data_IF_296309381228
#
_entry.id   IF_296309381228
#
_cell.length_a   1.000
_cell.length_b   1.000
_cell.length_c   1.000
_cell.angle_alpha   90.00
_cell.angle_beta   90.00
_cell.angle_gamma   90.00
#
_symmetry.space_group_name_H-M   'P 1'
#
loop_
_entity.id
_entity.type
_entity.pdbx_description
1 polymer ?
#
# COMPACT_ATOMS: atom_id res chain seq x y z
N UNK A 1 16.01 -1.53 -9.77
CA UNK A 1 14.49 -1.69 -9.90
C UNK A 1 14.06 -2.52 -8.87
N UNK A 2 13.05 -1.75 -8.31
CA UNK A 2 12.16 -1.82 -7.42
C UNK A 2 11.00 -2.76 -7.50
N UNK A 3 10.40 -3.12 -6.28
CA UNK A 3 9.25 -3.85 -6.55
C UNK A 3 8.11 -3.76 -5.29
N UNK A 4 7.17 -3.42 -5.67
CA UNK A 4 6.20 -3.05 -4.51
C UNK A 4 5.02 -4.36 -5.11
N UNK A 5 5.00 -5.01 -3.40
CA UNK A 5 3.57 -6.17 -3.66
C UNK A 5 2.51 -5.50 -3.04
N UNK A 6 1.38 -5.11 -3.48
CA UNK A 6 0.12 -5.03 -3.21
C UNK A 6 -0.74 -5.88 -2.80
N UNK A 7 -1.26 -6.39 -1.37
CA UNK A 7 -2.46 -7.26 -1.14
C UNK A 7 -3.48 -6.45 -0.52
N UNK A 8 -4.58 -7.18 -0.90
CA UNK A 8 -5.49 -6.18 -0.20
C UNK A 8 -6.83 -7.51 0.48
N UNK A 9 -7.15 -7.44 1.56
CA UNK A 9 -8.01 -8.25 2.10
C UNK A 9 -9.05 -9.39 1.67
N UNK A 10 -8.58 -10.69 1.31
CA UNK A 10 -9.95 -11.09 -0.01
C UNK A 10 -9.52 -11.32 -1.14
N UNK A 11 -8.48 -10.67 -1.59
CA UNK A 11 -8.30 -10.55 -3.18
C UNK A 11 -6.59 -11.02 -3.69
N UNK A 12 -6.02 -11.46 -2.41
CA UNK A 12 -4.24 -11.74 -2.54
C UNK A 12 -3.45 -10.82 -2.88
N UNK A 13 -2.64 -10.88 -3.77
CA UNK A 13 -1.81 -9.97 -3.86
C UNK A 13 -1.17 -9.85 -5.38
N UNK A 14 -0.44 -8.75 -6.21
CA UNK A 14 0.22 -8.22 -7.64
C UNK A 14 1.09 -7.63 -6.93
N UNK A 15 2.36 -7.86 -7.68
CA UNK A 15 3.23 -7.14 -7.45
C UNK A 15 3.50 -6.24 -8.66
N UNK A 16 3.95 -5.01 -8.71
CA UNK A 16 4.68 -4.42 -9.58
C UNK A 16 5.93 -3.69 -9.37
N UNK A 17 6.47 -3.19 -10.76
CA UNK A 17 7.57 -2.79 -10.44
C UNK A 17 7.84 -1.17 -10.81
N UNK A 18 9.11 -0.94 -9.95
CA UNK A 18 9.24 0.39 -10.74
C UNK A 18 10.65 0.57 -10.56
N UNK A 19 11.39 1.89 -11.82
CA UNK A 19 12.56 2.00 -12.17
C UNK A 19 13.42 3.15 -10.73
N UNK A 20 12.49 3.37 -10.18
CA UNK A 20 13.08 3.66 -8.58
C UNK A 20 12.46 3.99 -7.64
N UNK A 21 12.99 3.79 -6.29
CA UNK A 21 12.10 3.38 -5.09
C UNK A 21 11.19 4.77 -4.87
N UNK A 22 11.60 5.96 -4.74
CA UNK A 22 11.04 7.03 -5.10
C UNK A 22 9.75 7.46 -5.62
N UNK A 23 9.80 6.98 -7.16
CA UNK A 23 8.48 6.22 -7.70
C UNK A 23 7.89 5.50 -7.15
N UNK A 24 8.23 4.44 -6.35
CA UNK A 24 7.38 3.36 -6.19
C UNK A 24 6.29 4.14 -5.31
N UNK A 25 7.21 5.03 -4.17
CA UNK A 25 6.32 5.81 -2.91
C UNK A 25 5.69 6.02 -3.18
N UNK A 26 5.70 6.97 -4.40
CA UNK A 26 4.91 8.10 -5.02
C UNK A 26 3.65 7.01 -4.93
N UNK A 27 3.76 5.91 -5.76
CA UNK A 27 2.33 5.24 -6.26
C UNK A 27 1.83 4.56 -4.93
N UNK A 28 2.78 4.22 -4.28
CA UNK A 28 2.12 3.47 -3.24
C UNK A 28 1.09 4.38 -2.01
N UNK A 29 2.14 5.74 -1.83
CA UNK A 29 1.05 7.27 -1.31
C UNK A 29 -0.62 7.41 -1.63
N UNK A 30 -0.21 7.39 -3.35
CA UNK A 30 -1.45 7.43 -3.99
C UNK A 30 -2.45 6.76 -4.18
N UNK A 31 -2.33 5.43 -3.92
CA UNK A 31 -3.00 4.34 -4.17
C UNK A 31 -3.67 4.06 -2.75
N UNK A 32 -2.68 3.68 -1.99
CA UNK A 32 -3.15 4.11 -0.46
C UNK A 32 -4.15 5.13 -0.12
N UNK A 33 -3.90 6.07 -0.38
CA UNK A 33 -5.21 7.66 -0.11
C UNK A 33 -6.48 7.34 -1.08
N UNK A 34 -5.97 6.98 -1.74
CA UNK A 34 -7.59 6.28 -3.01
C UNK A 34 -8.78 5.31 -2.14
N UNK A 35 -8.00 4.56 -1.54
CA UNK A 35 -8.01 3.45 -0.89
C UNK A 35 -8.76 3.94 0.17
N UNK A 36 -8.25 4.57 1.45
CA UNK A 36 -8.83 4.93 2.14
C UNK A 36 -9.74 5.93 2.21
N UNK A 37 -9.80 6.42 1.09
CA UNK A 37 -11.05 7.82 1.03
C UNK A 37 -12.05 6.91 0.51
N UNK A 38 -11.70 5.94 -0.25
CA UNK A 38 -12.92 4.79 -0.75
C UNK A 38 -13.63 3.93 0.17
N UNK A 39 -13.26 3.35 1.54
CA UNK A 39 -13.39 2.92 2.40
C UNK A 39 -13.34 3.79 3.92
N UNK A 40 -13.31 4.55 4.08
CA UNK A 40 -12.85 5.40 5.23
C UNK A 40 -12.02 4.83 6.22
N UNK A 41 -10.97 4.75 5.68
CA UNK A 41 -10.09 3.92 6.26
C UNK A 41 -8.62 5.14 6.56
N UNK A 42 -7.69 4.65 7.50
CA UNK A 42 -6.66 5.20 7.81
C UNK A 42 -5.08 4.83 7.15
N UNK A 43 -4.38 5.42 6.81
CA UNK A 43 -3.03 5.48 5.89
C UNK A 43 -2.63 5.41 7.18
N UNK A 44 -1.73 4.38 7.77
CA UNK A 44 -0.14 4.49 8.05
C UNK A 44 1.34 3.79 7.31
N UNK A 45 2.19 4.55 7.41
CA UNK A 45 3.76 4.27 6.77
C UNK A 45 4.58 3.68 7.97
N UNK A 46 4.78 2.50 7.67
CA UNK A 46 5.46 1.90 9.08
C UNK A 46 7.35 1.37 8.45
N UNK A 47 8.53 1.58 8.27
CA UNK A 47 9.20 1.18 7.67
C UNK A 47 9.40 1.29 6.46
N UNK A 48 9.09 -0.04 5.38
CA UNK A 48 9.07 0.02 4.23
C UNK A 48 7.84 -0.43 3.58
N UNK A 49 6.66 -0.08 4.16
CA UNK A 49 5.49 -0.60 4.21
C UNK A 49 4.36 1.09 4.10
N UNK A 50 3.49 0.76 3.73
CA UNK A 50 2.07 1.86 3.61
C UNK A 50 0.75 0.46 4.03
N UNK A 51 0.09 0.52 5.22
CA UNK A 51 -1.10 0.22 5.31
C UNK A 51 -2.21 0.55 5.58
N UNK A 52 -3.27 0.24 5.03
CA UNK A 52 -4.67 1.30 5.29
C UNK A 52 -5.46 0.11 5.42
N UNK A 53 -6.20 0.61 7.04
CA UNK A 53 -6.78 0.18 7.79
C UNK A 53 -8.18 0.99 8.29
N UNK A 54 -9.33 0.06 8.46
CA UNK A 54 -10.31 1.24 9.18
C UNK A 54 -10.33 1.09 10.55
N UNK A 55 -10.87 2.26 10.94
CA UNK A 55 -11.02 2.95 12.40
C UNK A 55 -11.54 1.88 13.44
N UNK A 56 -10.86 0.83 14.12
CA UNK A 56 -10.86 -0.20 14.33
C UNK A 56 -9.72 -1.20 14.70
N UNK A 57 -9.23 -1.15 13.77
CA UNK A 57 -7.95 -1.88 13.33
C UNK A 57 -7.74 -2.75 11.82
N UNK A 58 -8.85 -3.07 11.30
CA UNK A 58 -9.16 -4.08 10.64
C UNK A 58 -8.51 -3.58 9.22
N UNK A 59 -7.56 -4.44 8.70
CA UNK A 59 -6.45 -4.03 7.60
C UNK A 59 -7.45 -4.21 6.11
N UNK A 60 -7.15 -3.44 5.59
CA UNK A 60 -8.09 -3.72 4.01
C UNK A 60 -7.07 -3.66 2.96
N UNK A 61 -5.68 -3.05 3.19
CA UNK A 61 -4.49 -3.39 1.85
C UNK A 61 -3.24 -2.94 2.57
N UNK A 62 -2.21 -3.36 2.21
CA UNK A 62 -1.11 -3.32 2.42
C UNK A 62 -0.73 -2.99 1.10
N UNK A 63 1.08 -2.17 1.18
CA UNK A 63 1.75 -2.08 0.04
C UNK A 63 3.19 -2.53 0.81
N UNK A 64 4.19 -3.40 0.23
CA UNK A 64 5.29 -3.27 1.04
C UNK A 64 6.26 -3.37 0.13
N UNK A 65 7.31 -2.53 -0.20
CA UNK A 65 8.52 -1.99 -0.85
C UNK A 65 9.49 -3.03 -0.50
N UNK A 66 9.64 -3.89 -1.94
CA UNK A 66 10.64 -5.05 -1.91
C UNK A 66 11.87 -4.74 -2.39
N UNK A 67 13.15 -4.95 -1.46
CA UNK A 67 14.51 -4.00 -2.41
C UNK A 67 15.24 -5.21 -2.83
#
# INVERSE_FOLDING_TARGET
MVKVRFSASGFGSTTYEYAEEESAWAAMRADAREVADEHGGEVNEAGDEIVVARPGGDEIARWELLK
#
